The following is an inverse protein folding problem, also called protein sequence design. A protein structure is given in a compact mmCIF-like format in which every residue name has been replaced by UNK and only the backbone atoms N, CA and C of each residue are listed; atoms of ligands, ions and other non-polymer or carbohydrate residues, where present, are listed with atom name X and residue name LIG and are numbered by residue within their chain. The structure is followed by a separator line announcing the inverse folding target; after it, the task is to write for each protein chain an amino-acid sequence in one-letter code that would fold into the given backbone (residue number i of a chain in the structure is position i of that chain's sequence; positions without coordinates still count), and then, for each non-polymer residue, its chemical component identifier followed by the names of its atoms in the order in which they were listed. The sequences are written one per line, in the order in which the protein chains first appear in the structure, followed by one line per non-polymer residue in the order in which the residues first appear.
data_IF_691693765887
#
_entry.id   IF_691693765887
#
_cell.length_a   1.000
_cell.length_b   1.000
_cell.length_c   1.000
_cell.angle_alpha   90.00
_cell.angle_beta   90.00
_cell.angle_gamma   90.00
#
_symmetry.space_group_name_H-M   'P 1'
#
loop_
_entity.id
_entity.type
_entity.pdbx_description
1 polymer ?
#
# COMPACT_ATOMS: atom_id res chain seq x y z
N UNK A 1 -0.50 20.04 -12.18
CA UNK A 1 -1.65 19.27 -11.79
C UNK A 1 -1.81 18.87 -10.21
N UNK A 2 -3.38 18.25 -9.39
CA UNK A 2 -2.92 18.51 -8.31
C UNK A 2 -2.47 17.41 -7.72
N UNK A 3 -1.26 17.80 -6.68
CA UNK A 3 -1.10 16.77 -5.85
C UNK A 3 -1.73 15.31 -5.05
N UNK A 4 -1.25 14.37 -5.00
CA UNK A 4 -1.78 13.58 -4.09
C UNK A 4 -1.11 13.81 -3.04
N UNK A 5 -3.07 13.51 -2.15
CA UNK A 5 -2.87 13.96 -0.86
C UNK A 5 -2.08 12.60 0.15
N UNK A 6 -1.25 12.76 0.94
CA UNK A 6 -0.78 11.72 1.77
C UNK A 6 -1.30 10.71 2.71
N UNK A 7 -1.50 9.58 2.38
CA UNK A 7 -2.38 8.31 2.61
C UNK A 7 -1.95 7.98 4.58
N UNK A 8 -3.71 7.83 4.80
CA UNK A 8 -3.06 7.46 5.96
C UNK A 8 -2.54 6.06 6.02
N UNK A 9 -1.02 6.23 7.68
CA UNK A 9 -0.26 4.63 7.72
C UNK A 9 -0.43 3.48 7.18
N UNK A 10 -1.79 3.06 7.73
CA UNK A 10 -2.45 1.67 7.78
C UNK A 10 -2.82 1.55 6.00
N UNK A 11 -2.79 2.37 5.02
CA UNK A 11 -2.39 2.13 3.28
C UNK A 11 -1.01 1.42 2.79
N UNK A 12 -0.30 1.98 3.63
CA UNK A 12 1.68 1.17 4.10
C UNK A 12 1.77 -0.67 4.16
N UNK A 13 0.60 -0.28 5.45
CA UNK A 13 0.87 -1.77 5.71
C UNK A 13 -0.23 -2.78 5.02
N UNK A 14 -1.17 -2.18 4.65
CA UNK A 14 -1.69 -3.12 3.12
C UNK A 14 -0.91 -2.95 1.84
N UNK A 15 -0.24 -2.02 1.43
CA UNK A 15 1.01 -2.39 0.23
C UNK A 15 2.00 -3.03 0.58
N UNK A 16 2.57 -3.12 1.75
CA UNK A 16 3.53 -4.30 1.50
C UNK A 16 3.15 -5.54 2.10
N UNK A 17 1.83 -5.77 2.73
CA UNK A 17 1.14 -7.01 2.40
C UNK A 17 0.91 -7.37 1.15
N UNK A 18 0.71 -6.24 0.18
CA UNK A 18 0.23 -6.58 -1.02
C UNK A 18 1.67 -7.72 -1.79
N UNK A 19 2.74 -6.31 -1.83
CA UNK A 19 4.28 -7.34 -2.16
C UNK A 19 4.29 -8.74 -1.75
N UNK A 20 4.31 -8.72 -0.27
CA UNK A 20 4.77 -9.85 0.36
C UNK A 20 3.53 -11.14 -0.18
N UNK A 21 2.39 -10.98 -0.14
CA UNK A 21 1.48 -12.02 -0.94
C UNK A 21 1.98 -11.80 -2.41
N UNK A 22 2.86 -11.20 -3.73
CA UNK A 22 2.77 -11.54 -4.40
C UNK A 22 1.38 -10.86 -5.38
N UNK A 23 0.90 -10.05 -4.89
CA UNK A 23 -0.42 -9.80 -5.27
C UNK A 23 -0.81 -8.71 -6.52
N UNK A 24 0.67 -7.84 -7.10
CA UNK A 24 0.96 -7.16 -7.99
C UNK A 24 1.76 -7.80 -8.90
N UNK A 25 0.53 -7.17 -10.16
CA UNK A 25 1.29 -7.75 -11.44
C UNK A 25 1.44 -6.50 -12.49
N UNK A 26 2.36 -6.74 -12.93
CA UNK A 26 2.66 -5.67 -13.95
C UNK A 26 2.53 -6.58 -15.30
N UNK A 27 1.52 -5.15 -16.06
CA UNK A 27 0.65 -5.31 -16.97
C UNK A 27 1.59 -5.03 -18.21
N UNK A 28 2.17 -3.72 -18.67
CA UNK A 28 3.00 -3.52 -19.29
C UNK A 28 3.70 -2.28 -18.76
N UNK A 29 4.40 -1.60 -19.70
CA UNK A 29 5.53 -0.26 -19.44
C UNK A 29 4.90 0.93 -18.28
N UNK A 30 3.88 1.43 -18.21
CA UNK A 30 3.16 1.96 -17.30
C UNK A 30 2.20 1.71 -17.05
N UNK A 31 2.03 0.03 -16.58
CA UNK A 31 0.59 -0.56 -16.47
C UNK A 31 0.95 -1.70 -15.41
N UNK A 32 0.06 -1.75 -13.65
CA UNK A 32 0.14 -2.93 -13.25
C UNK A 32 -1.63 -2.88 -12.68
N UNK A 33 -1.78 -4.28 -12.06
CA UNK A 33 -3.12 -4.83 -11.68
C UNK A 33 -2.61 -5.02 -9.77
N UNK A 34 -3.23 -4.51 -9.16
CA UNK A 34 -3.15 -5.06 -7.76
C UNK A 34 -4.09 -5.76 -7.34
N UNK A 35 -4.48 -6.75 -6.61
CA UNK A 35 -5.46 -7.74 -6.49
C UNK A 35 -5.47 -7.29 -4.51
N UNK A 36 -7.09 -6.98 -4.20
CA UNK A 36 -7.18 -7.14 -3.20
C UNK A 36 -6.89 -8.36 -2.12
N UNK A 37 -6.43 -8.05 -0.41
CA UNK A 37 -6.23 -8.73 0.46
C UNK A 37 -7.27 -10.09 0.45
N UNK A 38 -8.09 -10.29 -0.09
CA UNK A 38 -9.33 -11.08 0.03
C UNK A 38 -9.30 -12.08 -1.34
N UNK A 39 -8.95 -11.46 -2.53
CA UNK A 39 -8.75 -12.22 -3.84
C UNK A 39 -9.86 -11.63 -4.51
N UNK A 40 -10.96 -10.95 -4.00
CA UNK A 40 -12.37 -10.70 -4.95
C UNK A 40 -12.19 -9.26 -5.94
N UNK A 41 -10.95 -8.48 -5.63
CA UNK A 41 -11.04 -6.87 -6.03
C UNK A 41 -9.92 -6.94 -7.14
N UNK A 42 -9.85 -6.47 -8.20
CA UNK A 42 -8.29 -6.06 -8.88
C UNK A 42 -8.64 -4.63 -9.34
N UNK A 43 -7.79 -3.90 -8.88
CA UNK A 43 -7.41 -2.78 -8.88
C UNK A 43 -6.31 -2.58 -10.13
N UNK A 44 -6.30 -1.58 -10.84
CA UNK A 44 -6.05 -0.71 -12.54
C UNK A 44 -5.25 0.42 -11.83
N UNK A 45 -3.47 0.17 -12.37
CA UNK A 45 -2.51 1.22 -11.79
C UNK A 45 -2.13 1.60 -12.84
N UNK A 46 -2.07 2.87 -13.19
CA UNK A 46 -1.58 3.11 -14.87
C UNK A 46 -0.65 4.80 -14.37
N UNK A 47 0.73 4.95 -14.78
CA UNK A 47 1.65 6.06 -14.57
C UNK A 47 1.99 6.49 -16.09
N UNK A 48 2.64 7.68 -15.96
CA UNK A 48 3.49 8.05 -16.94
C UNK A 48 4.64 7.12 -17.34
N UNK A 49 5.92 7.87 -18.17
CA UNK A 49 7.05 7.31 -18.30
C UNK A 49 8.13 7.95 -17.44
N UNK A 50 7.60 8.86 -16.74
CA UNK A 50 8.79 9.52 -15.70
C UNK A 50 8.53 9.33 -14.61
N UNK A 51 7.37 8.69 -14.71
CA UNK A 51 6.37 7.87 -13.12
C UNK A 51 5.88 9.72 -12.42
N UNK A 52 5.51 10.46 -13.01
CA UNK A 52 5.48 12.19 -12.13
C UNK A 52 3.76 11.85 -12.24
N UNK A 53 2.75 11.33 -13.21
CA UNK A 53 1.63 10.81 -12.90
C UNK A 53 1.29 9.38 -12.21
N UNK A 54 0.36 9.14 -11.41
CA UNK A 54 0.05 8.09 -11.32
C UNK A 54 -1.37 7.95 -10.59
N UNK A 55 -2.07 6.74 -11.42
CA UNK A 55 -3.66 6.93 -10.77
C UNK A 55 -3.81 5.32 -11.03
N UNK A 56 -4.99 5.21 -9.27
CA UNK A 56 -5.70 3.83 -9.49
C UNK A 56 -7.02 4.05 -9.33
N UNK A 57 -7.63 3.06 -9.63
CA UNK A 57 -9.43 3.08 -9.73
C UNK A 57 -9.91 3.03 -8.41
N UNK A 58 -9.04 2.23 -6.95
CA UNK A 58 -9.43 2.22 -5.88
C UNK A 58 -10.51 3.10 -5.37
N UNK A 59 -11.27 2.42 -4.05
CA UNK A 59 -12.11 4.03 -3.63
C UNK A 59 -11.35 4.60 -3.03
N UNK A 60 -10.05 4.81 -2.54
CA UNK A 60 -9.21 5.64 -1.57
C UNK A 60 -8.58 6.73 -2.88
N UNK A 61 -8.12 6.44 -3.84
CA UNK A 61 -7.16 7.10 -5.19
C UNK A 61 -8.98 8.21 -5.83
N UNK A 62 -10.26 7.06 -6.40
CA UNK A 62 -10.91 7.71 -6.53
C UNK A 62 -12.05 8.74 -6.10
N UNK A 63 -12.04 8.77 -4.89
CA UNK A 63 -12.89 9.36 -3.76
C UNK A 63 -12.06 10.25 -2.77
N UNK A 64 -11.39 10.16 -1.98
CA UNK A 64 -10.33 10.27 -0.78
C UNK A 64 -9.25 11.44 -1.14
N UNK A 65 -8.71 10.95 -2.52
CA UNK A 65 -7.65 12.08 -3.19
C UNK A 65 -6.72 11.75 -2.59
N UNK A 66 -6.20 11.03 -1.92
CA UNK A 66 -4.71 10.33 -1.38
C UNK A 66 -4.28 9.18 -2.05
N UNK A 67 -3.02 8.82 -1.76
CA UNK A 67 -2.17 7.48 -2.52
C UNK A 67 -2.71 6.41 -1.81
N UNK A 68 -4.29 5.09 -2.57
CA UNK A 68 -4.04 4.51 -2.26
C UNK A 68 -3.00 2.93 -2.29
N UNK A 69 -3.55 2.05 -1.09
CA UNK A 69 -2.49 0.98 -1.39
C UNK A 69 -2.23 0.80 -2.58
N UNK A 70 -2.64 0.87 -3.71
CA UNK A 70 -2.51 -0.54 -5.18
C UNK A 70 -1.72 0.46 -5.89
N UNK A 71 -1.24 1.46 -5.21
CA UNK A 71 -0.13 2.82 -5.52
C UNK A 71 0.95 2.68 -5.09
N UNK A 72 0.48 2.68 -3.95
CA UNK A 72 2.13 2.34 -3.17
C UNK A 72 2.64 0.84 -3.32
N UNK A 73 1.62 0.08 -3.43
CA UNK A 73 2.66 -1.69 -3.85
C UNK A 73 3.00 -1.66 -5.16
N UNK A 74 2.73 -0.64 -6.53
CA UNK A 74 3.35 -0.79 -7.35
C UNK A 74 4.91 0.00 -7.80
N UNK A 75 4.86 1.15 -7.04
CA UNK A 75 5.77 1.95 -6.44
C UNK A 75 6.84 0.94 -5.70
N UNK A 76 6.56 -0.13 -4.54
CA UNK A 76 7.12 -1.00 -3.86
C UNK A 76 7.92 -1.63 -5.30
N UNK A 77 6.59 -2.63 -5.71
CA UNK A 77 7.17 -3.76 -7.02
C UNK A 77 8.01 -3.08 -7.97
N UNK A 78 7.86 -1.90 -7.99
CA UNK A 78 8.90 -1.09 -8.92
C UNK A 78 10.68 -0.43 -8.78
N UNK A 79 10.48 -0.81 -7.27
CA UNK A 79 11.73 -0.62 -6.72
C UNK A 79 12.38 0.84 -6.45
N UNK A 80 10.88 1.43 -6.79
CA UNK A 80 10.74 2.82 -6.57
C UNK A 80 10.65 3.77 -4.91
N UNK A 81 9.92 2.95 -4.15
CA UNK A 81 10.15 2.87 -2.85
C UNK A 81 10.96 1.84 -2.19
N UNK A 82 12.27 1.56 -1.58
CA UNK A 82 12.79 0.45 -1.17
C UNK A 82 11.85 -0.05 0.37
N UNK A 83 11.91 -1.05 0.19
CA UNK A 83 11.29 -1.49 1.42
C UNK A 83 12.21 -2.92 1.90
N UNK A 84 12.10 -3.38 3.24
CA UNK A 84 12.91 -4.30 3.78
C UNK A 84 11.90 -5.49 3.41
N UNK A 85 12.01 -6.79 2.83
CA UNK A 85 11.46 -7.81 2.43
C UNK A 85 11.26 -8.44 3.62
N UNK A 86 12.05 -8.81 4.78
CA UNK A 86 11.53 -9.37 6.20
C UNK A 86 10.33 -8.64 6.72
N UNK A 87 10.24 -7.41 7.06
CA UNK A 87 9.30 -6.03 7.39
C UNK A 87 8.00 -7.06 6.62
N UNK A 88 8.24 -6.67 5.36
CA UNK A 88 7.21 -7.06 5.02
C UNK A 88 6.25 -8.32 4.89
N UNK A 89 7.07 -9.09 4.98
CA UNK A 89 6.97 -11.21 4.57
C UNK A 89 5.77 -11.60 5.96
N UNK A 90 6.31 -10.62 7.44
CA UNK A 90 5.76 -10.36 8.75
C UNK A 90 3.83 -10.12 8.38
N UNK A 91 3.78 -9.53 7.17
CA UNK A 91 2.25 -9.11 6.93
C UNK A 91 1.85 -10.03 5.75
N UNK A 92 2.69 -10.78 5.23
CA UNK A 92 1.47 -11.83 4.45
C UNK A 92 0.45 -12.28 5.17
N UNK A 93 -0.56 -12.88 4.02
CA UNK A 93 -1.96 -13.26 4.26
C UNK A 93 -2.80 -12.36 5.40
N UNK A 94 -2.52 -11.11 5.65
CA UNK A 94 -3.22 -10.24 6.46
C UNK A 94 -4.41 -10.33 5.68
N UNK A 95 -5.81 -10.25 6.15
CA UNK A 95 -6.95 -10.05 5.61
C UNK A 95 -7.74 -8.73 5.41
N UNK A 96 -6.96 -7.54 5.48
CA UNK A 96 -6.68 -5.85 5.34
C UNK A 96 -8.76 -6.09 5.36
N UNK A 97 -9.33 -6.49 4.46
CA UNK A 97 -10.80 -5.87 4.26
C UNK A 97 -11.61 -6.44 4.99
N UNK A 98 -11.32 -7.42 5.84
CA UNK A 98 -11.97 -8.33 6.74
C UNK A 98 -11.60 -7.24 7.88
N UNK A 99 -10.77 -7.47 8.33
CA UNK A 99 -10.30 -6.52 9.07
C UNK A 99 -10.28 -5.10 9.32
N UNK A 100 -10.67 -4.47 8.17
CA UNK A 100 -11.28 -2.97 8.41
C UNK A 100 -12.34 -2.83 8.65
N UNK A 101 -13.26 -4.08 7.63
CA UNK A 101 -14.64 -4.23 7.97
C UNK A 101 -15.45 -4.25 9.56
N UNK A 102 -14.52 -5.18 10.11
CA UNK A 102 -14.70 -5.45 11.73
C UNK A 102 -14.70 -4.49 12.54
N UNK A 103 -13.43 -3.84 12.36
CA UNK A 103 -13.28 -2.61 13.05
C UNK A 103 -13.79 -1.58 12.97
N UNK A 104 -14.73 -1.43 11.52
CA UNK A 104 -15.86 -0.11 11.03
C UNK A 104 -14.85 0.96 10.87
N UNK A 105 -13.29 0.54 10.26
CA UNK A 105 -12.13 1.65 9.86
C UNK A 105 -11.84 2.47 10.86
N UNK A 106 -12.21 1.39 12.11
CA UNK A 106 -10.87 1.95 12.58
C UNK A 106 -9.84 1.75 12.64
N UNK A 107 -9.31 2.78 12.14
CA UNK A 107 -7.36 1.77 11.82
C UNK A 107 -6.11 1.75 12.97
N UNK A 108 -6.67 2.38 14.32
CA UNK A 108 -5.89 2.10 15.43
C UNK A 108 -6.64 0.34 16.03
N UNK A 109 -7.63 0.06 16.23
CA UNK A 109 -8.29 -1.28 16.73
C UNK A 109 -7.56 -2.13 15.52
N UNK A 110 -7.54 -1.92 14.13
CA UNK A 110 -7.15 -2.77 13.43
C UNK A 110 -5.72 -3.46 13.93
N UNK A 111 -4.84 -2.37 13.49
CA UNK A 111 -3.12 -1.97 13.97
C UNK A 111 -3.28 -2.90 14.92
N UNK A 112 -3.84 -2.99 16.41
CA UNK A 112 -3.73 -3.31 17.55
C UNK A 112 -3.19 -4.79 17.05
N UNK A 113 -4.47 -5.13 16.66
CA UNK A 113 -4.50 -6.62 16.24
C UNK A 113 -3.83 -7.20 15.21
N UNK A 114 -3.17 -6.48 14.43
CA UNK A 114 -2.23 -6.64 13.95
C UNK A 114 -0.91 -6.91 13.96
N UNK A 115 -0.56 -5.92 15.19
CA UNK A 115 0.50 -5.96 16.02
C UNK A 115 0.64 -7.19 16.91
N UNK A 116 -0.04 -7.58 17.50
CA UNK A 116 -0.46 -9.05 18.01
C UNK A 116 0.10 -9.83 17.28
N UNK A 117 -0.34 -10.25 16.33
CA UNK A 117 0.14 -11.24 14.64
C UNK A 117 0.93 -11.06 14.94
N UNK A 118 1.57 -10.06 14.55
CA UNK A 118 2.99 -9.90 13.99
C UNK A 118 4.44 -10.32 15.56
N UNK A 119 3.61 -9.85 16.33
CA UNK A 119 4.40 -10.06 17.60
C UNK A 119 4.70 -11.68 17.80
N UNK A 120 3.85 -12.91 17.84
CA UNK A 120 3.09 -14.15 17.74
C UNK A 120 4.06 -14.89 16.11
N UNK A 121 4.35 -13.82 15.13
CA UNK A 121 5.30 -14.43 14.42
C UNK A 121 7.01 -14.06 15.06
N UNK A 122 7.15 -13.67 15.76
CA UNK A 122 8.09 -12.91 16.05
C UNK A 122 9.02 -12.18 15.25
N UNK A 123 8.10 -11.07 15.08
CA UNK A 123 8.41 -9.83 14.36
C UNK A 123 8.49 -8.64 15.60
N UNK A 124 9.41 -7.80 15.41
CA UNK A 124 9.32 -6.61 16.47
C UNK A 124 8.64 -5.58 15.94
N UNK A 125 7.63 -5.07 16.97
CA UNK A 125 7.00 -3.98 16.22
C UNK A 125 7.69 -2.86 15.69
N UNK A 126 8.47 -2.50 16.76
CA UNK A 126 9.57 -1.36 16.78
C UNK A 126 9.89 -0.91 14.89
N UNK A 127 10.59 -2.25 14.55
CA UNK A 127 11.09 -2.83 13.09
C UNK A 127 9.76 -2.38 12.22
N UNK A 128 8.46 -3.27 12.61
CA UNK A 128 7.99 -2.77 11.57
C UNK A 128 7.26 -1.34 11.73
N UNK A 129 7.39 -0.44 12.40
CA UNK A 129 6.72 0.87 12.66
C UNK A 129 7.83 1.79 11.86
N UNK A 130 8.93 1.74 12.06
CA UNK A 130 10.23 2.34 11.31
C UNK A 130 10.33 2.18 9.96
N UNK A 131 10.06 0.58 9.57
CA UNK A 131 10.23 0.24 8.09
C UNK A 131 8.66 1.45 7.38
N UNK A 132 7.70 1.46 8.26
CA UNK A 132 6.33 2.06 7.57
C UNK A 132 7.02 3.64 7.84
N UNK A 133 7.28 4.06 8.58
CA UNK A 133 7.84 5.53 9.01
C UNK A 133 9.25 6.14 7.73
N UNK A 134 9.64 4.73 7.29
CA UNK A 134 10.47 5.05 6.26
C UNK A 134 9.87 4.77 4.51
N UNK A 135 9.38 4.01 4.55
CA UNK A 135 8.37 4.11 3.28
C UNK A 135 7.41 4.85 3.11
N UNK A 136 7.09 5.74 4.47
CA UNK A 136 6.12 6.76 4.59
C UNK A 136 6.69 8.38 3.92
N UNK A 137 7.92 8.39 4.82
CA UNK A 137 8.64 9.58 4.07
C UNK A 137 9.50 9.52 2.75
N UNK A 138 9.87 8.29 2.30
CA UNK A 138 10.08 8.13 0.78
C UNK A 138 8.91 8.45 -0.22
N UNK A 139 7.04 8.39 0.75
CA UNK A 139 6.24 8.53 -0.44
C UNK A 139 6.29 10.22 -0.67
N UNK A 140 6.67 10.97 0.35
CA UNK A 140 6.03 12.10 0.41
C UNK A 140 7.47 12.55 -0.41
N UNK A 141 8.42 12.18 -0.71
CA UNK A 141 9.57 13.03 -1.76
C UNK A 141 9.31 12.85 -3.23
N UNK A 142 8.59 11.42 -3.34
CA UNK A 142 8.24 11.57 -4.87
C UNK A 142 7.44 12.85 -5.41
N UNK A 143 6.61 12.94 -4.24
CA UNK A 143 5.59 14.38 -4.82
C UNK A 143 4.60 14.06 -6.66
N UNK A 144 4.10 12.70 -5.56
CA UNK A 144 3.21 12.09 -7.42
C UNK A 144 2.27 13.25 -7.22
N UNK A 145 1.84 13.35 -8.37
CA UNK A 145 0.38 13.85 -9.06
C UNK A 145 -0.67 13.30 -9.59
N UNK A 146 -1.32 13.26 -9.75
CA UNK A 146 -2.60 12.67 -10.32
C UNK A 146 -3.07 13.10 -11.73
N UNK A 147 -2.69 11.70 -12.71
CA UNK A 147 -2.68 11.49 -13.97
C UNK A 147 -4.03 12.57 -14.64
N UNK A 148 -3.61 13.03 -15.34
CA UNK A 148 -4.95 13.45 -16.45
C UNK A 148 -6.30 12.86 -16.58
N UNK A 149 -7.10 13.48 -16.30
CA UNK A 149 -8.56 12.65 -16.97
C UNK A 149 -8.78 13.14 -18.63
#
# INVERSE_FOLDING_TARGET
MAPWAMPPKIKIYEALSAVADGRVTLTGPTSATVRSSTGEKLYHVAWSHDLRYITADDPASRWQGYLGYPIIAVLLQLGKISYDPEQARLLAGIPWRVLNTQFKRNYEQALAYVMGEIERRGGRREKLLAEVERVFASLEQLRLERSPR
#
